data_IF_663442085951
#
_entry.id   IF_663442085951
#
_cell.length_a   1.000
_cell.length_b   1.000
_cell.length_c   1.000
_cell.angle_alpha   90.00
_cell.angle_beta   90.00
_cell.angle_gamma   90.00
#
_symmetry.space_group_name_H-M   'P 1'
#
loop_
_entity.id
_entity.type
_entity.pdbx_description
1 polymer ?
#
# COMPACT_ATOMS: atom_id res chain seq x y z
N UNK A 1 -44.62 10.50 18.11
CA UNK A 1 -43.58 10.60 17.17
C UNK A 1 -41.82 10.74 17.60
N UNK A 2 -40.94 9.98 18.07
CA UNK A 2 -40.30 9.42 17.11
C UNK A 2 -39.74 8.03 17.10
N UNK A 3 -40.32 7.41 15.79
CA UNK A 3 -39.39 5.80 15.29
C UNK A 3 -38.28 5.98 15.54
N UNK A 4 -37.56 5.73 16.64
CA UNK A 4 -36.05 5.48 17.20
C UNK A 4 -35.53 4.20 16.28
N UNK A 5 -34.79 4.88 14.98
CA UNK A 5 -34.14 4.36 13.90
C UNK A 5 -33.88 2.97 14.07
N UNK A 6 -33.71 2.08 13.70
CA UNK A 6 -33.13 0.73 14.24
C UNK A 6 -31.67 0.70 14.15
N UNK A 7 -31.20 1.49 13.61
CA UNK A 7 -29.63 2.44 13.80
C UNK A 7 -29.53 2.58 15.04
N UNK A 8 -30.17 3.77 15.91
CA UNK A 8 -30.26 3.70 16.77
C UNK A 8 -30.44 2.81 17.98
N UNK A 9 -30.98 2.07 17.76
CA UNK A 9 -31.59 0.87 18.53
C UNK A 9 -30.04 -0.76 18.79
N UNK A 10 -29.31 -0.14 17.35
CA UNK A 10 -28.38 -1.51 17.12
C UNK A 10 -26.44 -0.37 17.66
N UNK A 11 -26.92 1.08 17.52
CA UNK A 11 -25.91 1.56 18.56
C UNK A 11 -25.67 1.68 19.46
N UNK A 12 -27.12 1.47 20.73
CA UNK A 12 -27.44 1.29 21.81
C UNK A 12 -27.04 -0.20 21.91
N UNK A 13 -27.28 -1.06 21.29
CA UNK A 13 -26.38 -2.75 21.32
C UNK A 13 -25.23 -2.37 21.50
N UNK A 14 -24.13 -1.60 20.50
CA UNK A 14 -22.68 -1.54 20.76
C UNK A 14 -22.39 -1.04 21.75
N UNK A 15 -22.91 0.49 22.30
CA UNK A 15 -22.94 0.86 23.11
C UNK A 15 -23.41 0.35 24.80
N UNK A 16 -22.78 -0.81 25.26
CA UNK A 16 -22.84 -1.28 25.75
C UNK A 16 -21.84 -0.76 27.34
N UNK A 17 -22.38 0.30 28.40
CA UNK A 17 -21.13 -0.06 29.45
C UNK A 17 -20.89 -1.49 29.51
N UNK A 18 -19.59 -1.41 30.53
CA UNK A 18 -19.30 -2.96 30.31
C UNK A 18 -20.54 -3.84 30.87
N UNK A 19 -20.10 -4.87 30.29
CA UNK A 19 -21.16 -5.90 30.30
C UNK A 19 -20.59 -6.79 31.80
N UNK A 20 -21.31 -6.49 33.23
CA UNK A 20 -20.90 -7.20 33.98
C UNK A 20 -20.75 -8.90 33.76
N UNK A 21 -19.66 -9.62 33.63
CA UNK A 21 -19.70 -10.58 32.93
C UNK A 21 -20.49 -11.46 33.79
N UNK A 22 -21.48 -12.16 33.40
CA UNK A 22 -22.23 -13.10 34.15
C UNK A 22 -21.26 -14.35 35.00
N UNK A 23 -21.51 -14.99 35.86
CA UNK A 23 -21.33 -16.16 36.66
C UNK A 23 -20.09 -16.89 36.08
N UNK A 24 -19.17 -16.72 36.64
CA UNK A 24 -17.98 -17.79 36.53
C UNK A 24 -17.89 -18.45 35.55
N UNK A 25 -17.96 -18.57 33.97
CA UNK A 25 -17.97 -19.93 33.14
C UNK A 25 -16.37 -20.10 33.66
N UNK A 26 -16.68 -21.56 34.18
CA UNK A 26 -15.40 -22.21 34.89
C UNK A 26 -14.31 -22.46 33.46
N UNK A 27 -13.56 -21.58 32.83
CA UNK A 27 -12.37 -21.79 31.82
C UNK A 27 -11.88 -22.78 32.63
N UNK A 28 -11.85 -24.18 31.83
CA UNK A 28 -11.37 -25.00 32.49
C UNK A 28 -9.48 -24.78 32.66
N UNK A 29 -8.89 -24.98 34.07
CA UNK A 29 -7.42 -24.44 34.24
C UNK A 29 -6.64 -25.19 33.61
N UNK A 30 -6.71 -26.21 32.80
CA UNK A 30 -5.75 -26.44 32.08
C UNK A 30 -4.86 -26.09 31.03
N UNK A 31 -5.45 -25.26 30.75
CA UNK A 31 -4.50 -24.18 29.73
C UNK A 31 -4.60 -22.55 30.14
N UNK A 32 -4.44 -22.37 31.09
CA UNK A 32 -3.87 -21.22 31.45
C UNK A 32 -2.54 -20.86 31.39
N UNK A 33 -2.33 -20.77 30.21
CA UNK A 33 -1.03 -20.43 29.57
C UNK A 33 -0.49 -19.03 30.11
N UNK A 34 0.57 -19.61 31.17
CA UNK A 34 1.22 -18.13 31.85
C UNK A 34 2.17 -17.13 30.84
N UNK A 35 0.76 -15.90 31.30
CA UNK A 35 1.33 -14.80 30.23
C UNK A 35 2.66 -14.61 30.59
N UNK A 36 3.83 -15.10 29.50
CA UNK A 36 5.11 -14.23 29.66
C UNK A 36 5.15 -12.79 29.83
N UNK A 37 5.69 -12.84 31.36
CA UNK A 37 6.09 -11.20 31.84
C UNK A 37 6.83 -10.88 30.52
N UNK A 38 6.66 -10.08 29.79
CA UNK A 38 7.94 -9.37 28.72
C UNK A 38 8.43 -8.07 29.40
N UNK A 39 9.47 -8.64 29.81
CA UNK A 39 10.75 -7.46 30.40
C UNK A 39 10.56 -6.40 29.56
N UNK A 40 10.04 -4.95 29.89
CA UNK A 40 10.86 -3.77 28.52
C UNK A 40 12.12 -3.94 28.24
N UNK A 41 12.89 -3.89 27.38
CA UNK A 41 14.13 -3.83 27.29
C UNK A 41 14.81 -2.50 27.18
N UNK A 42 16.15 -2.57 27.93
CA UNK A 42 16.73 -1.30 28.39
C UNK A 42 16.89 -0.33 27.01
N UNK A 43 17.04 1.04 26.92
CA UNK A 43 17.65 1.42 26.02
C UNK A 43 19.36 1.02 25.42
N UNK A 44 19.85 0.36 26.04
CA UNK A 44 21.53 -0.05 25.52
C UNK A 44 21.15 -1.47 24.08
N UNK A 45 20.40 -2.04 25.24
CA UNK A 45 20.16 -4.12 24.77
C UNK A 45 19.17 -3.60 23.47
N UNK A 46 18.20 -2.62 22.95
CA UNK A 46 17.50 -1.96 21.73
C UNK A 46 19.01 -1.51 20.69
N UNK A 47 19.43 -0.84 21.31
CA UNK A 47 20.95 -0.26 20.34
C UNK A 47 21.64 -1.81 19.81
N UNK A 48 22.01 -2.68 21.15
CA UNK A 48 22.42 -3.81 20.83
C UNK A 48 21.88 -4.57 19.82
N UNK A 49 20.83 -4.91 19.88
CA UNK A 49 19.74 -5.42 18.98
C UNK A 49 19.41 -5.43 17.51
N UNK A 50 19.34 -3.85 17.74
CA UNK A 50 19.71 -3.27 16.17
C UNK A 50 21.00 -3.59 15.75
N UNK A 51 21.68 -2.99 15.99
CA UNK A 51 23.47 -3.22 15.85
C UNK A 51 23.26 -4.70 15.48
N UNK A 52 22.90 -5.88 16.25
CA UNK A 52 22.84 -7.37 15.50
C UNK A 52 22.07 -7.14 14.23
N UNK A 53 20.85 -6.98 13.96
CA UNK A 53 19.80 -7.25 12.64
C UNK A 53 20.56 -5.99 11.75
N UNK A 54 21.21 -5.57 11.75
CA UNK A 54 21.76 -4.63 10.57
C UNK A 54 23.05 -5.22 10.29
N UNK A 55 23.75 -6.06 11.67
CA UNK A 55 25.05 -7.17 11.10
C UNK A 55 24.92 -8.10 10.13
N UNK A 56 23.85 -8.77 10.64
CA UNK A 56 22.86 -9.87 10.26
C UNK A 56 22.57 -10.07 8.47
N UNK A 57 21.82 -8.67 8.53
CA UNK A 57 21.38 -7.89 7.31
C UNK A 57 22.06 -7.87 6.68
N UNK A 58 23.55 -7.12 6.80
CA UNK A 58 24.75 -6.85 6.07
C UNK A 58 25.57 -8.20 5.78
N UNK A 59 25.62 -9.31 6.38
CA UNK A 59 26.44 -10.50 6.32
C UNK A 59 25.35 -11.46 5.14
N UNK A 60 23.78 -11.48 5.14
CA UNK A 60 23.13 -11.95 4.70
C UNK A 60 23.15 -11.50 3.47
N UNK A 61 23.31 -10.29 3.26
CA UNK A 61 23.26 -9.71 1.40
C UNK A 61 24.41 -9.77 0.80
N UNK A 62 26.06 -9.83 1.67
CA UNK A 62 26.71 -10.51 1.02
C UNK A 62 27.11 -11.72 0.51
N UNK A 63 26.38 -12.55 1.54
CA UNK A 63 26.32 -14.52 1.10
C UNK A 63 25.37 -13.96 0.09
N UNK A 64 24.03 -13.57 0.10
CA UNK A 64 23.39 -13.63 -1.10
C UNK A 64 24.15 -13.10 -2.42
N UNK A 65 25.18 -11.89 -2.41
CA UNK A 65 26.24 -11.83 -4.18
C UNK A 65 27.04 -12.77 -4.00
N UNK A 66 27.76 -13.15 -2.79
CA UNK A 66 28.50 -14.30 -3.48
C UNK A 66 27.86 -15.56 -4.34
N UNK A 67 26.71 -15.87 -3.56
CA UNK A 67 25.77 -17.07 -4.12
C UNK A 67 25.59 -16.91 -5.63
N UNK A 68 24.96 -15.43 -6.01
CA UNK A 68 24.55 -15.12 -7.11
C UNK A 68 25.61 -15.10 -7.92
N UNK A 69 26.84 -14.41 -7.66
CA UNK A 69 28.13 -14.74 -8.26
C UNK A 69 28.68 -16.05 -8.99
N UNK A 70 28.14 -16.89 -8.36
CA UNK A 70 28.82 -18.38 -8.44
C UNK A 70 27.89 -19.14 -9.60
N UNK A 71 26.47 -18.48 -9.67
CA UNK A 71 25.35 -18.77 -10.32
C UNK A 71 25.76 -17.87 -11.65
N UNK A 72 26.46 -16.88 -11.79
CA UNK A 72 26.69 -16.41 -12.69
C UNK A 72 27.81 -16.32 -13.52
N UNK A 73 28.62 -17.09 -13.20
CA UNK A 73 29.78 -17.78 -13.20
C UNK A 73 29.44 -19.19 -14.40
N UNK A 74 28.74 -20.08 -13.98
CA UNK A 74 27.81 -21.11 -14.50
C UNK A 74 26.99 -20.51 -15.55
N UNK A 75 26.71 -19.57 -15.41
CA UNK A 75 25.60 -18.87 -16.58
C UNK A 75 26.76 -18.29 -17.94
N UNK A 76 27.91 -17.75 -17.65
CA UNK A 76 28.86 -17.58 -18.38
C UNK A 76 29.60 -18.93 -19.04
N UNK A 77 30.08 -20.04 -18.62
CA UNK A 77 29.83 -21.76 -18.87
C UNK A 77 29.26 -22.20 -19.37
N UNK A 78 28.01 -21.83 -19.28
CA UNK A 78 26.61 -22.41 -20.59
C UNK A 78 26.74 -21.81 -21.64
N UNK A 79 27.07 -20.19 -21.60
CA UNK A 79 27.14 -19.44 -22.91
C UNK A 79 28.07 -20.00 -23.55
N UNK A 80 29.81 -19.87 -23.12
CA UNK A 80 30.45 -20.59 -23.60
C UNK A 80 30.29 -21.91 -24.42
N UNK A 81 29.62 -22.89 -23.66
CA UNK A 81 28.86 -24.74 -23.86
C UNK A 81 27.79 -24.52 -25.33
N UNK A 82 27.12 -23.77 -25.21
CA UNK A 82 26.03 -23.21 -25.91
C UNK A 82 26.12 -22.06 -26.86
N UNK A 83 27.36 -21.94 -27.34
CA UNK A 83 27.45 -20.08 -27.58
C UNK A 83 26.83 -19.69 -28.90
N UNK A 84 25.91 -19.95 -29.79
CA UNK A 84 25.62 -19.63 -30.77
C UNK A 84 24.76 -18.44 -31.34
N UNK A 85 23.73 -18.33 -29.61
CA UNK A 85 22.50 -17.51 -29.99
C UNK A 85 22.02 -16.85 -28.92
N UNK A 86 22.77 -17.43 -27.51
CA UNK A 86 22.32 -16.65 -26.62
C UNK A 86 23.30 -16.06 -25.71
N UNK A 87 23.58 -14.65 -24.96
CA UNK A 87 24.35 -14.27 -24.07
C UNK A 87 24.46 -15.16 -22.10
N UNK A 88 25.48 -14.53 -21.50
CA UNK A 88 25.21 -15.37 -20.01
C UNK A 88 23.86 -15.11 -19.47
N UNK A 89 23.41 -13.41 -19.53
CA UNK A 89 22.24 -13.27 -18.97
C UNK A 89 21.17 -13.83 -19.18
N UNK A 90 21.19 -14.37 -20.44
CA UNK A 90 20.13 -15.17 -20.69
C UNK A 90 20.01 -17.02 -20.40
N UNK A 91 20.83 -17.93 -19.46
CA UNK A 91 21.06 -18.28 -18.80
C UNK A 91 20.95 -18.44 -17.59
N UNK A 92 21.87 -16.99 -17.33
CA UNK A 92 21.49 -16.59 -16.00
C UNK A 92 19.93 -16.10 -15.05
N UNK A 93 19.11 -16.00 -16.45
CA UNK A 93 17.31 -15.28 -15.81
C UNK A 93 16.96 -16.87 -15.86
N UNK A 94 17.38 -17.95 -16.98
CA UNK A 94 16.66 -19.08 -17.02
C UNK A 94 17.06 -19.70 -15.79
N UNK A 95 18.24 -20.22 -15.03
CA UNK A 95 18.92 -20.55 -13.60
C UNK A 95 17.83 -20.05 -12.81
N UNK A 96 17.75 -19.20 -13.01
CA UNK A 96 17.08 -17.96 -11.32
C UNK A 96 15.74 -17.95 -11.41
N UNK A 97 15.25 -18.47 -12.56
CA UNK A 97 13.81 -18.31 -13.17
C UNK A 97 13.10 -16.71 -13.23
N UNK A 98 14.07 -16.27 -13.59
CA UNK A 98 13.40 -14.87 -13.51
C UNK A 98 12.33 -14.40 -14.29
N UNK A 99 10.88 -13.27 -13.77
CA UNK A 99 9.80 -13.49 -15.14
C UNK A 99 10.76 -12.84 -16.47
N UNK A 100 10.17 -13.06 -17.47
CA UNK A 100 10.61 -12.58 -18.88
C UNK A 100 10.13 -10.87 -19.12
N UNK A 101 8.74 -10.82 -17.87
CA UNK A 101 8.37 -9.63 -18.30
C UNK A 101 9.57 -8.43 -17.39
N UNK A 102 10.05 -7.92 -18.44
CA UNK A 102 10.47 -6.79 -18.55
C UNK A 102 9.76 -5.44 -17.63
N UNK A 103 10.00 -5.15 -16.34
CA UNK A 103 9.68 -4.50 -15.84
C UNK A 103 10.28 -3.14 -16.10
N UNK A 104 9.77 -2.68 -17.17
CA UNK A 104 9.71 -1.07 -17.92
C UNK A 104 9.20 -0.71 -16.70
N UNK A 105 10.13 0.55 -15.92
CA UNK A 105 9.20 1.52 -14.51
C UNK A 105 8.34 2.41 -15.85
N UNK A 106 7.10 2.47 -15.16
CA UNK A 106 6.17 3.25 -16.12
C UNK A 106 7.06 4.57 -15.98
N UNK A 107 7.23 4.88 -17.30
CA UNK A 107 7.74 6.66 -17.35
C UNK A 107 6.57 7.51 -17.02
N UNK A 108 7.13 8.55 -16.29
CA UNK A 108 6.22 9.51 -15.65
C UNK A 108 6.15 10.75 -16.54
N UNK A 109 5.01 10.69 -16.90
CA UNK A 109 5.00 11.64 -18.02
C UNK A 109 4.49 12.88 -17.38
N UNK A 110 5.45 13.92 -18.47
CA UNK A 110 5.75 15.29 -18.02
C UNK A 110 4.27 15.85 -18.04
N UNK A 111 3.11 15.51 -18.29
CA UNK A 111 1.39 15.77 -17.82
C UNK A 111 1.29 15.76 -16.50
N UNK A 112 1.55 14.39 -15.94
CA UNK A 112 1.13 13.95 -14.65
C UNK A 112 1.71 14.96 -13.37
N UNK A 113 3.46 15.32 -14.11
CA UNK A 113 4.00 16.15 -13.15
C UNK A 113 3.65 17.35 -12.89
N UNK A 114 3.55 17.64 -14.28
CA UNK A 114 2.96 19.16 -14.31
C UNK A 114 1.41 19.57 -13.53
N UNK A 115 0.79 18.21 -13.64
CA UNK A 115 -0.57 18.57 -12.88
C UNK A 115 -0.47 18.07 -11.40
N UNK A 116 0.75 17.34 -11.01
CA UNK A 116 0.96 17.29 -9.46
C UNK A 116 1.27 18.86 -9.09
N UNK A 117 2.07 19.27 -9.67
CA UNK A 117 2.93 20.34 -9.17
C UNK A 117 2.09 21.66 -9.12
N UNK A 118 0.75 21.58 -10.36
CA UNK A 118 -0.42 22.87 -10.36
C UNK A 118 -1.40 22.52 -9.34
N UNK A 119 -1.85 21.27 -8.84
CA UNK A 119 -2.46 20.65 -8.08
C UNK A 119 -2.22 21.23 -6.15
N UNK A 120 -0.58 21.12 -6.41
CA UNK A 120 -0.07 21.07 -5.08
C UNK A 120 -0.35 22.88 -4.66
N UNK A 121 -0.15 23.61 -5.63
CA UNK A 121 -0.04 25.24 -5.66
C UNK A 121 -1.68 25.67 -5.41
N UNK A 122 -2.45 25.00 -6.09
CA UNK A 122 -4.33 25.18 -5.93
C UNK A 122 -4.48 25.08 -4.45
N UNK A 123 -3.94 23.53 -4.33
CA UNK A 123 -4.32 23.38 -2.72
C UNK A 123 -3.60 24.30 -1.57
N UNK A 124 -2.52 24.48 -1.64
CA UNK A 124 -1.62 25.73 -1.12
C UNK A 124 -2.47 27.26 -1.04
N UNK A 125 -3.05 27.64 -1.83
CA UNK A 125 -4.43 28.64 -2.21
C UNK A 125 -5.25 28.66 -1.64
N UNK A 126 -5.67 27.31 -1.54
CA UNK A 126 -7.05 26.88 -0.47
C UNK A 126 -6.65 27.28 0.75
N UNK A 127 -8.01 27.36 1.80
CA UNK A 127 -7.94 27.46 2.99
C UNK A 127 -7.83 26.06 3.37
N UNK A 128 -7.43 25.63 4.66
CA UNK A 128 -7.62 24.35 5.23
C UNK A 128 -9.02 23.89 5.56
N UNK A 129 -9.73 23.28 4.98
CA UNK A 129 -11.29 23.02 4.67
C UNK A 129 -11.80 22.83 3.59
N UNK A 130 -11.94 23.17 2.26
CA UNK A 130 -12.60 23.60 1.30
C UNK A 130 -11.92 23.24 0.13
N UNK A 131 -11.27 22.35 0.01
CA UNK A 131 -10.70 21.28 -1.27
C UNK A 131 -11.47 20.84 -1.93
N UNK A 132 -12.08 21.68 -3.27
CA UNK A 132 -12.68 21.22 -4.33
C UNK A 132 -12.08 19.68 -4.63
N UNK A 133 -12.36 19.05 -4.88
CA UNK A 133 -12.03 17.94 -5.32
C UNK A 133 -11.96 18.27 -7.25
N UNK A 134 -10.56 17.65 -7.42
CA UNK A 134 -9.89 18.13 -8.65
C UNK A 134 -10.93 17.55 -10.11
N UNK A 135 -11.58 16.65 -9.93
CA UNK A 135 -13.14 16.37 -10.90
C UNK A 135 -13.29 17.78 -11.46
N UNK A 136 -13.65 18.75 -10.39
CA UNK A 136 -14.89 19.84 -10.00
C UNK A 136 -14.53 20.91 -11.26
N UNK A 137 -13.04 20.85 -11.95
CA UNK A 137 -13.08 21.71 -12.71
C UNK A 137 -12.00 22.40 -12.93
N UNK A 138 -11.05 21.88 -11.50
CA UNK A 138 -9.55 22.50 -11.44
C UNK A 138 -8.08 21.90 -12.71
N UNK A 139 -9.07 20.44 -13.08
CA UNK A 139 -8.28 19.69 -13.73
C UNK A 139 -8.05 20.44 -15.68
N UNK A 140 -9.78 21.09 -15.89
CA UNK A 140 -9.99 21.67 -16.99
C UNK A 140 -9.27 23.01 -17.07
N UNK A 141 -8.93 23.80 -16.55
CA UNK A 141 -7.88 24.72 -16.10
C UNK A 141 -6.45 24.45 -16.07
N UNK A 142 -6.19 23.84 -15.04
CA UNK A 142 -4.57 22.93 -15.76
C UNK A 142 -4.52 22.25 -17.23
N UNK A 143 -5.42 21.60 -17.99
CA UNK A 143 -5.45 21.24 -18.59
C UNK A 143 -5.51 22.73 -19.87
N UNK A 144 -5.89 23.35 -20.08
CA UNK A 144 -6.18 24.39 -20.68
C UNK A 144 -4.39 25.47 -20.62
N UNK A 145 -3.81 25.85 -19.19
CA UNK A 145 -2.34 26.09 -18.73
C UNK A 145 -1.58 25.21 -19.70
N UNK A 146 -1.59 23.72 -19.43
CA UNK A 146 -0.60 23.10 -20.44
C UNK A 146 -0.92 23.10 -22.07
N UNK A 147 -1.88 23.41 -22.39
CA UNK A 147 -1.76 23.72 -23.77
C UNK A 147 -1.47 24.80 -24.25
N UNK A 148 -1.45 26.10 -23.79
CA UNK A 148 -0.40 27.12 -24.03
C UNK A 148 0.65 27.25 -23.84
N UNK A 149 1.66 26.43 -23.11
CA UNK A 149 2.73 26.39 -22.77
C UNK A 149 3.39 25.76 -24.21
N UNK A 150 4.75 26.13 -24.25
CA UNK A 150 5.72 25.78 -25.46
C UNK A 150 6.01 24.26 -25.30
N UNK A 151 6.49 23.19 -26.23
CA UNK A 151 7.49 22.04 -25.74
C UNK A 151 8.25 22.51 -24.50
N UNK A 152 9.50 23.20 -24.89
CA UNK A 152 10.66 24.12 -24.19
C UNK A 152 10.18 24.29 -22.94
N UNK A 153 8.84 25.00 -22.71
CA UNK A 153 8.48 25.57 -21.31
C UNK A 153 8.03 24.61 -20.75
N UNK A 154 7.32 23.63 -21.38
CA UNK A 154 6.68 22.21 -20.47
C UNK A 154 7.82 21.45 -19.92
N UNK A 155 9.33 21.33 -20.79
CA UNK A 155 10.11 20.57 -19.76
C UNK A 155 10.80 21.51 -19.02
N UNK A 156 11.02 22.74 -18.70
CA UNK A 156 11.82 23.64 -17.73
C UNK A 156 10.85 23.70 -16.69
N UNK A 157 9.40 23.50 -17.20
CA UNK A 157 8.38 23.98 -15.89
C UNK A 157 8.38 22.99 -14.91
N UNK A 158 8.50 21.44 -15.35
CA UNK A 158 8.26 20.16 -14.79
C UNK A 158 9.60 19.42 -14.44
N UNK A 159 10.71 20.02 -14.93
CA UNK A 159 12.12 19.34 -14.01
C UNK A 159 12.25 19.02 -12.62
N UNK A 160 12.58 19.74 -12.48
CA UNK A 160 12.78 19.28 -10.69
C UNK A 160 11.23 18.79 -10.26
N UNK A 161 10.06 18.34 -10.96
CA UNK A 161 9.23 17.57 -10.22
C UNK A 161 9.36 16.04 -11.14
N UNK A 162 9.61 16.06 -11.83
CA UNK A 162 9.97 15.10 -12.62
C UNK A 162 11.16 13.81 -11.85
N UNK A 163 12.55 15.07 -11.57
CA UNK A 163 13.52 14.46 -10.53
C UNK A 163 12.56 13.86 -9.42
N UNK A 164 12.05 14.90 -8.80
CA UNK A 164 11.15 14.24 -7.13
C UNK A 164 10.59 13.05 -7.23
N UNK A 165 9.78 12.88 -8.32
CA UNK A 165 8.81 11.86 -8.71
C UNK A 165 9.79 10.92 -8.97
N UNK A 166 10.61 10.30 -9.90
CA UNK A 166 11.71 9.34 -10.30
C UNK A 166 12.49 9.30 -8.54
N UNK A 167 12.78 10.21 -7.79
CA UNK A 167 13.69 9.87 -6.76
C UNK A 167 12.34 9.21 -5.97
N UNK A 168 11.44 9.80 -5.58
CA UNK A 168 10.13 9.09 -4.82
C UNK A 168 9.65 7.43 -5.23
N UNK A 169 10.23 7.42 -6.79
CA UNK A 169 9.91 5.89 -7.20
C UNK A 169 10.94 4.81 -7.02
N UNK A 170 12.11 5.08 -6.88
CA UNK A 170 13.33 4.58 -6.23
C UNK A 170 12.96 4.46 -5.08
N UNK A 171 12.79 5.40 -4.30
CA UNK A 171 12.79 4.75 -2.89
C UNK A 171 11.64 4.02 -2.22
N UNK A 172 10.48 3.72 -3.23
CA UNK A 172 9.30 3.23 -3.05
C UNK A 172 9.91 1.71 -3.19
N UNK A 173 11.22 1.51 -4.34
CA UNK A 173 11.38 0.26 -4.72
C UNK A 173 12.06 -0.37 -3.08
N UNK A 174 12.92 0.52 -2.76
CA UNK A 174 13.85 0.27 -1.24
C UNK A 174 13.16 0.34 0.05
N UNK A 175 11.91 1.09 0.53
CA UNK A 175 10.46 0.61 1.36
C UNK A 175 10.50 -0.70 1.57
N UNK A 176 10.69 -1.44 2.74
CA UNK A 176 9.94 -2.31 2.90
C UNK A 176 8.64 -2.22 3.39
N UNK A 177 7.54 -3.12 2.55
CA UNK A 177 6.59 -3.13 2.11
C UNK A 177 5.64 -3.80 3.56
N UNK A 178 5.12 -3.21 4.76
CA UNK A 178 4.26 -3.77 5.54
C UNK A 178 2.68 -4.56 4.85
N UNK A 179 3.24 -5.90 4.47
CA UNK A 179 2.61 -6.71 4.08
C UNK A 179 1.23 -6.36 5.35
N UNK A 180 1.85 -7.15 6.45
CA UNK A 180 0.72 -7.13 7.42
C UNK A 180 -0.47 -5.75 7.52
N UNK A 181 0.17 -4.90 7.28
CA UNK A 181 -0.35 -3.48 7.10
C UNK A 181 -1.55 -3.32 6.28
N UNK A 182 -0.91 -3.78 4.95
CA UNK A 182 -1.55 -3.98 3.40
C UNK A 182 -2.46 -4.78 3.79
N UNK A 183 -2.67 -6.36 4.33
CA UNK A 183 -3.44 -7.04 3.91
C UNK A 183 -4.83 -6.60 5.01
N UNK A 184 -3.97 -6.05 6.62
CA UNK A 184 -5.54 -5.14 6.90
C UNK A 184 -6.07 -4.44 6.50
N UNK A 185 -5.77 -3.60 5.91
CA UNK A 185 -6.24 -2.50 5.11
C UNK A 185 -7.35 -3.18 4.05
N UNK A 186 -6.90 -4.17 3.21
CA UNK A 186 -7.61 -4.89 2.47
C UNK A 186 -8.83 -5.61 2.79
N UNK A 187 -8.96 -6.29 4.23
CA UNK A 187 -9.55 -6.72 4.51
C UNK A 187 -11.03 -5.49 5.13
N UNK A 188 -10.26 -4.82 5.70
CA UNK A 188 -11.48 -3.99 6.27
C UNK A 188 -11.70 -3.34 5.02
N UNK A 189 -11.33 -3.06 3.63
CA UNK A 189 -12.01 -2.50 2.87
C UNK A 189 -13.41 -3.57 2.16
N UNK A 190 -12.44 -5.18 1.88
CA UNK A 190 -13.60 -5.63 1.94
C UNK A 190 -14.95 -5.79 2.45
N UNK A 191 -14.47 -5.76 4.08
CA UNK A 191 -15.75 -5.92 4.80
C UNK A 191 -16.67 -4.60 4.74
N UNK A 192 -16.07 -3.51 4.22
CA UNK A 192 -17.16 -1.97 4.11
C UNK A 192 -17.80 -2.53 2.80
N UNK A 193 -17.20 -2.95 2.03
CA UNK A 193 -17.95 -3.33 0.51
C UNK A 193 -19.28 -3.58 0.96
N UNK A 194 -19.11 -5.14 1.85
CA UNK A 194 -20.34 -6.09 1.87
C UNK A 194 -21.25 -5.57 2.84
N UNK A 195 -20.65 -5.03 4.07
CA UNK A 195 -21.61 -4.27 4.79
C UNK A 195 -22.29 -2.93 3.67
N UNK A 196 -21.98 -2.45 3.06
CA UNK A 196 -22.89 -1.30 1.97
C UNK A 196 -23.49 -2.27 1.17
N UNK A 197 -23.65 -3.55 0.62
CA UNK A 197 -24.13 -4.31 -0.02
C UNK A 197 -25.23 -4.47 0.65
N UNK A 198 -25.07 -5.48 2.13
CA UNK A 198 -25.56 -5.93 2.87
C UNK A 198 -26.86 -4.34 3.18
N UNK A 199 -26.98 -3.03 3.17
CA UNK A 199 -27.49 -2.30 3.61
C UNK A 199 -28.49 -1.94 2.27
N UNK A 200 -27.97 -1.74 0.79
CA UNK A 200 -28.36 -1.89 -0.46
C UNK A 200 -29.68 -2.88 -0.59
N UNK A 201 -28.97 -4.29 -0.24
CA UNK A 201 -29.83 -4.99 -0.22
C UNK A 201 -31.32 -5.25 0.70
N UNK A 202 -31.40 -5.06 1.50
CA UNK A 202 -32.27 -4.61 3.01
C UNK A 202 -32.79 -3.24 2.15
N UNK A 203 -32.37 -2.50 1.61
CA UNK A 203 -32.97 -1.06 1.37
C UNK A 203 -34.07 -1.63 0.23
N UNK A 204 -33.70 -2.35 -0.96
CA UNK A 204 -34.56 -3.48 -1.78
C UNK A 204 -35.65 -4.48 -1.33
N UNK A 205 -35.22 -4.76 -0.52
CA UNK A 205 -35.97 -5.88 0.13
C UNK A 205 -37.43 -4.77 0.80
N UNK A 206 -36.40 -4.13 1.58
CA UNK A 206 -37.76 -2.79 2.55
C UNK A 206 -38.75 -2.22 1.22
N UNK A 207 -38.25 -1.51 0.20
CA UNK A 207 -39.05 -1.29 -1.04
C UNK A 207 -40.25 -2.54 -1.53
N UNK A 208 -39.86 -3.36 -1.89
CA UNK A 208 -40.38 -4.60 -2.13
C UNK A 208 -42.05 -4.89 -1.47
N UNK A 209 -41.71 -5.32 0.19
CA UNK A 209 -42.33 -5.41 1.25
C UNK A 209 -43.42 -4.69 1.29
N UNK A 210 -43.44 -3.23 0.88
CA UNK A 210 -44.10 -2.10 1.39
C UNK A 210 -45.03 -1.97 0.13
N UNK A 211 -44.73 -2.56 -1.09
CA UNK A 211 -45.58 -2.51 -2.26
C UNK A 211 -46.55 -3.47 -2.05
N UNK A 212 -45.82 -4.22 -1.89
CA UNK A 212 -47.45 -5.99 -1.43
C UNK A 212 -47.98 -5.59 -0.51
N UNK A 213 -47.74 -4.78 0.43
CA UNK A 213 -49.10 -4.68 1.69
C UNK A 213 -49.68 -3.10 1.07
N UNK A 214 -49.92 -2.48 0.00
CA UNK A 214 -50.76 -1.65 -0.03
C UNK A 214 -51.37 -2.18 -1.50
#
# INVERSE_FOLDING_TARGET
MPSSSNIEKLLKKIAKPSRKVGVKRTLYPWTTRRRRQHQKLSKQERKDLQARRDGNRAALKAALHAARSEIYERATEMAAQFGHKHTPGYYYRLIMQQSKLKEEPRKISLWNAFVSKEVERHNAEVASGDRDNVSKGVIKEIARKWKSLSPEEREAEVGDRLEELQGRQSERKLVVHNEALAAFNDTRATLALIQRELEYLKGRTDTVMSSELA
#
